data_IF_536991386460
#
_entry.id   IF_536991386460
#
_cell.length_a   1.000
_cell.length_b   1.000
_cell.length_c   1.000
_cell.angle_alpha   90.00
_cell.angle_beta   90.00
_cell.angle_gamma   90.00
#
_symmetry.space_group_name_H-M   'P 1'
#
loop_
_entity.id
_entity.type
_entity.pdbx_description
1 polymer ?
#
# COMPACT_ATOMS: atom_id res chain seq x y z
N UNK A 1 -4.90 10.63 -7.56
CA UNK A 1 -5.46 10.17 -6.79
C UNK A 1 -5.53 8.59 -7.23
N UNK A 2 -4.55 7.66 -5.91
CA UNK A 2 -4.60 6.34 -6.23
C UNK A 2 -6.41 5.63 -5.74
N UNK A 3 -7.38 5.83 -6.42
CA UNK A 3 -8.29 4.90 -5.93
C UNK A 3 -8.34 3.49 -5.57
N UNK A 4 -7.98 3.18 -4.04
CA UNK A 4 -8.00 1.65 -4.13
C UNK A 4 -9.84 1.12 -4.31
N UNK A 5 -9.82 0.58 -5.68
CA UNK A 5 -11.57 0.07 -5.48
C UNK A 5 -11.65 -0.58 -4.39
N UNK A 6 -11.39 -1.60 -3.56
CA UNK A 6 -12.03 -2.19 -2.71
C UNK A 6 -11.93 -1.67 -0.93
N UNK A 7 -10.87 -0.42 -1.06
CA UNK A 7 -11.25 0.39 0.04
C UNK A 7 -11.79 1.58 0.67
N UNK A 8 -12.04 1.90 -0.62
CA UNK A 8 -12.79 3.49 -1.11
C UNK A 8 -14.38 3.29 -0.94
N UNK A 9 -15.14 2.20 -1.80
CA UNK A 9 -16.35 1.90 -1.66
C UNK A 9 -17.26 2.24 -0.42
N UNK A 10 -18.33 3.38 -0.95
CA UNK A 10 -18.81 4.07 0.04
C UNK A 10 -17.90 5.17 1.06
N UNK A 11 -16.65 5.21 1.22
CA UNK A 11 -16.07 6.73 1.40
C UNK A 11 -15.99 7.52 0.17
N UNK A 12 -15.58 7.23 -0.70
CA UNK A 12 -15.33 7.94 -2.31
C UNK A 12 -16.88 8.89 -2.35
N UNK A 13 -18.23 8.50 -2.00
CA UNK A 13 -19.34 9.09 -2.04
C UNK A 13 -19.96 9.37 -0.86
N UNK A 14 -19.10 9.52 -0.03
CA UNK A 14 -19.82 10.15 1.77
C UNK A 14 -20.84 8.92 2.00
N UNK A 15 -20.93 8.22 1.75
CA UNK A 15 -22.19 7.06 2.12
C UNK A 15 -21.55 6.51 4.02
N UNK A 16 -20.49 6.67 3.85
CA UNK A 16 -19.33 5.88 5.20
C UNK A 16 -18.30 6.85 5.45
N UNK A 17 -18.76 7.24 6.75
CA UNK A 17 -17.77 8.40 7.45
C UNK A 17 -15.97 7.74 7.87
N UNK A 18 -15.32 8.59 7.48
CA UNK A 18 -13.62 7.40 7.84
C UNK A 18 -13.54 7.62 9.14
N UNK A 19 -13.94 8.45 9.99
CA UNK A 19 -13.54 8.34 11.10
C UNK A 19 -14.16 7.20 12.00
N UNK A 20 -15.01 6.31 11.28
CA UNK A 20 -15.81 4.89 11.99
C UNK A 20 -15.05 3.70 11.32
N UNK A 21 -14.24 3.85 10.44
CA UNK A 21 -13.20 2.98 10.13
C UNK A 21 -12.49 2.20 11.25
N UNK A 22 -12.27 1.13 11.22
CA UNK A 22 -11.36 0.32 12.55
C UNK A 22 -10.41 -0.16 11.67
N UNK A 23 -9.64 0.35 10.41
CA UNK A 23 -8.56 0.21 9.73
C UNK A 23 -7.93 1.06 9.66
N UNK A 24 -6.67 1.44 10.56
CA UNK A 24 -5.74 2.28 10.80
C UNK A 24 -5.04 2.87 8.93
N UNK A 25 -4.62 1.33 8.50
CA UNK A 25 -4.13 1.92 7.24
C UNK A 25 -4.86 2.80 6.10
N UNK A 26 -5.77 1.75 6.40
CA UNK A 26 -7.13 2.63 5.54
C UNK A 26 -7.25 4.36 5.83
N UNK A 27 -7.68 4.01 6.77
CA UNK A 27 -7.82 5.98 7.35
C UNK A 27 -6.30 6.60 6.60
N UNK A 28 -5.30 5.73 7.10
CA UNK A 28 -4.08 6.54 6.29
C UNK A 28 -3.91 7.28 4.44
N UNK A 29 -4.30 5.72 3.93
CA UNK A 29 -4.58 5.80 2.63
C UNK A 29 -5.51 6.68 1.88
N UNK A 30 -6.72 6.75 3.00
CA UNK A 30 -7.91 7.44 2.33
C UNK A 30 -7.53 8.87 2.53
N UNK A 31 -7.00 9.11 3.42
CA UNK A 31 -6.55 10.57 3.59
C UNK A 31 -5.42 10.84 2.86
N UNK A 32 -4.63 10.47 2.79
CA UNK A 32 -3.13 10.46 2.36
C UNK A 32 -3.14 10.81 0.62
N UNK A 33 -2.15 11.99 0.39
CA UNK A 33 -1.90 12.63 -1.01
C UNK A 33 -1.42 11.72 -2.00
N UNK A 34 -0.38 10.63 -0.90
CA UNK A 34 0.47 9.42 -1.48
C UNK A 34 -0.20 8.66 -2.40
N UNK A 35 0.89 7.79 -3.73
CA UNK A 35 0.19 7.17 -4.68
C UNK A 35 0.17 5.73 -4.22
N UNK A 36 1.59 5.17 -3.07
CA UNK A 36 1.31 4.20 -2.10
C UNK A 36 2.17 4.43 -1.12
N UNK A 37 2.44 3.47 0.19
CA UNK A 37 2.97 3.41 1.23
C UNK A 37 4.57 3.33 1.07
N UNK A 38 5.09 3.10 -0.55
CA UNK A 38 6.08 3.19 -0.54
C UNK A 38 7.09 5.39 -0.60
N UNK A 39 5.72 5.81 -0.51
CA UNK A 39 6.04 7.79 -0.52
C UNK A 39 6.09 7.86 0.89
N UNK A 40 6.01 7.37 1.41
CA UNK A 40 6.15 7.92 2.74
C UNK A 40 7.47 8.36 3.96
N UNK A 41 7.46 9.17 4.02
CA UNK A 41 8.89 9.40 4.01
C UNK A 41 9.22 8.82 5.69
N UNK A 42 8.51 8.73 6.57
CA UNK A 42 8.45 7.93 7.48
C UNK A 42 8.81 6.25 7.63
N UNK A 43 8.75 5.64 6.07
CA UNK A 43 8.17 4.52 6.06
C UNK A 43 8.96 3.34 6.82
N UNK A 44 9.84 3.38 7.78
CA UNK A 44 10.67 2.30 8.20
C UNK A 44 10.42 2.62 10.25
N UNK A 45 10.05 3.90 10.23
CA UNK A 45 9.44 4.28 11.57
C UNK A 45 8.03 4.21 11.91
N UNK A 46 7.40 3.92 10.80
CA UNK A 46 5.78 4.84 10.80
C UNK A 46 5.16 3.57 11.74
N UNK A 47 4.23 3.44 12.36
CA UNK A 47 3.49 2.66 13.55
C UNK A 47 2.61 2.09 12.57
N UNK A 48 1.56 2.87 11.58
CA UNK A 48 0.89 2.23 10.92
C UNK A 48 1.19 1.44 9.70
N UNK A 49 2.26 1.89 8.77
CA UNK A 49 2.87 1.00 7.72
C UNK A 49 2.96 0.27 8.42
N UNK A 50 4.19 -0.07 9.53
CA UNK A 50 4.90 -1.16 9.52
C UNK A 50 3.78 -1.95 10.50
N UNK A 51 3.25 -1.67 11.59
CA UNK A 51 1.76 -2.35 11.86
C UNK A 51 0.77 -3.45 11.26
N UNK A 52 1.21 -2.63 9.54
CA UNK A 52 -0.27 -3.70 8.99
C UNK A 52 0.81 -4.07 8.02
N UNK A 53 1.98 -4.12 7.68
CA UNK A 53 2.97 -5.41 7.50
C UNK A 53 3.37 -6.56 7.67
N UNK A 54 3.21 -6.10 9.38
CA UNK A 54 3.27 -7.25 10.17
C UNK A 54 2.32 -8.67 10.47
N UNK A 55 0.93 -8.29 9.62
CA UNK A 55 -0.02 -8.76 10.00
C UNK A 55 0.19 -10.08 9.38
N UNK A 56 1.24 -10.43 8.71
CA UNK A 56 1.36 -11.95 8.29
C UNK A 56 1.76 -11.66 6.50
N UNK A 57 1.80 -13.31 6.19
CA UNK A 57 2.64 -13.11 5.10
C UNK A 57 2.59 -12.34 3.83
N UNK A 58 1.31 -12.58 3.76
CA UNK A 58 0.52 -11.46 2.39
C UNK A 58 0.86 -10.34 2.32
N UNK A 59 0.90 -9.40 3.65
CA UNK A 59 1.27 -8.19 3.95
C UNK A 59 2.43 -8.25 4.12
N UNK A 60 3.55 -9.18 4.24
CA UNK A 60 5.13 -8.94 4.21
C UNK A 60 5.45 -8.77 3.01
N UNK A 61 4.75 -9.56 1.79
CA UNK A 61 5.29 -9.45 0.33
C UNK A 61 4.49 -8.26 -0.25
N UNK A 62 3.89 -7.22 0.56
CA UNK A 62 3.68 -5.70 0.52
C UNK A 62 4.62 -5.08 0.95
N UNK A 63 5.19 -5.43 1.91
CA UNK A 63 6.44 -4.79 2.46
C UNK A 63 7.64 -4.61 1.63
N UNK A 64 7.68 -5.72 0.80
CA UNK A 64 9.30 -6.30 -0.23
C UNK A 64 8.66 -5.05 -1.14
N UNK A 65 7.45 -5.20 -1.63
CA UNK A 65 6.76 -4.50 -2.80
C UNK A 65 7.70 -2.88 -2.66
N UNK A 66 7.02 -2.72 -1.38
CA UNK A 66 6.96 -1.09 -1.25
C UNK A 66 9.05 -0.86 -1.02
N UNK A 67 9.39 -1.43 -0.28
CA UNK A 67 10.87 -1.05 -0.14
C UNK A 67 11.80 -1.48 -1.69
N UNK A 68 11.25 -2.01 -2.46
CA UNK A 68 11.29 -2.22 -4.01
C UNK A 68 11.31 -0.65 -4.52
N UNK A 69 9.98 -0.56 -4.50
CA UNK A 69 10.12 0.92 -5.13
C UNK A 69 10.26 1.65 -4.26
N UNK A 70 10.83 2.03 -3.36
CA UNK A 70 11.60 2.57 -2.60
C UNK A 70 13.20 3.26 -3.22
N UNK A 71 13.38 1.73 -3.13
CA UNK A 71 15.43 1.61 -3.73
C UNK A 71 15.21 1.72 -5.29
N UNK A 72 14.33 0.86 -6.32
CA UNK A 72 14.77 1.18 -7.18
C UNK A 72 13.62 1.83 -8.15
N UNK A 73 12.63 2.56 -7.93
CA UNK A 73 11.45 3.34 -8.25
C UNK A 73 10.20 2.41 -8.99
N UNK A 74 9.29 3.52 -9.47
CA UNK A 74 8.13 2.49 -9.73
C UNK A 74 8.02 2.22 -11.07
N UNK A 75 8.67 2.47 -12.22
CA UNK A 75 9.11 1.87 -13.33
C UNK A 75 10.10 0.72 -13.20
N UNK A 76 10.74 0.44 -12.78
CA UNK A 76 11.64 -0.50 -12.35
C UNK A 76 10.44 -2.28 -11.04
N UNK A 77 9.54 -1.37 -10.61
CA UNK A 77 8.50 -2.28 -10.26
C UNK A 77 7.68 -2.66 -11.24
N UNK A 78 7.13 -2.12 -12.01
CA UNK A 78 6.32 -1.93 -13.09
C UNK A 78 6.70 -2.67 -14.00
N UNK A 79 7.80 -2.71 -14.44
CA UNK A 79 8.26 -4.03 -15.33
C UNK A 79 8.67 -5.44 -14.61
N UNK A 80 8.92 -5.49 -13.68
CA UNK A 80 9.44 -6.78 -12.44
C UNK A 80 8.05 -7.41 -12.31
N UNK A 81 6.98 -6.55 -12.19
CA UNK A 81 5.11 -7.05 -12.04
C UNK A 81 4.55 -7.40 -13.29
N UNK A 82 5.15 -7.15 -14.38
CA UNK A 82 4.47 -7.14 -15.90
C UNK A 82 4.50 -8.87 -16.35
N UNK A 83 5.74 -9.50 -14.99
CA UNK A 83 5.59 -10.76 -16.00
C UNK A 83 4.82 -11.69 -14.68
N UNK A 84 4.03 -10.91 -13.56
CA UNK A 84 3.59 -12.04 -12.26
C UNK A 84 2.14 -12.16 -13.38
N UNK A 85 1.80 -13.60 -12.94
CA UNK A 85 0.62 -14.28 -13.07
C UNK A 85 -0.22 -14.29 -12.01
N UNK A 86 -0.15 -13.52 -10.83
CA UNK A 86 -0.82 -13.59 -9.14
C UNK A 86 -0.51 -11.80 -8.81
N UNK A 87 -1.35 -12.14 -7.71
CA UNK A 87 -1.51 -10.53 -7.08
C UNK A 87 0.10 -10.60 -6.28
N UNK A 88 0.73 -10.98 -6.64
CA UNK A 88 2.33 -11.10 -5.80
C UNK A 88 3.09 -11.51 -6.98
N UNK A 89 4.53 -11.36 -7.03
CA UNK A 89 5.19 -12.27 -7.39
C UNK A 89 6.73 -11.67 -7.17
N UNK A 90 7.69 -12.71 -7.56
CA UNK A 90 9.02 -12.66 -6.94
C UNK A 90 9.64 -11.46 -7.91
N UNK A 91 10.47 -10.27 -6.82
CA UNK A 91 10.74 -9.40 -6.97
C UNK A 91 12.64 -9.52 -7.77
N UNK A 92 12.88 -8.45 -8.57
CA UNK A 92 14.70 -8.85 -8.52
C UNK A 92 15.50 -8.63 -7.13
N UNK A 93 16.67 -9.26 -7.49
CA UNK A 93 17.92 -9.33 -6.04
C UNK A 93 18.12 -7.88 -6.51
#
# INVERSE_FOLDING_TARGET
MVSCKGCSTGYADGSRELSKARCAIKKCCLSSSQITCSDCSSFDSCPTVQGFYSKGYKYSRYQASAQFIRSHGYRSFAQAASAWTSASGKLPR
#
